data_IF_202826056731
#
_entry.id   IF_202826056731
#
_cell.length_a   1.000
_cell.length_b   1.000
_cell.length_c   1.000
_cell.angle_alpha   90.00
_cell.angle_beta   90.00
_cell.angle_gamma   90.00
#
_symmetry.space_group_name_H-M   'P 1'
#
loop_
_entity.id
_entity.type
_entity.pdbx_description
1 polymer ?
#
# COMPACT_ATOMS: atom_id res chain seq x y z
N UNK A 1 -8.49 1.47 -20.50
CA UNK A 1 -9.31 2.82 -20.29
C UNK A 1 -8.61 3.89 -19.77
N UNK A 2 -8.49 5.12 -19.80
CA UNK A 2 -7.98 6.05 -18.88
C UNK A 2 -8.58 5.60 -17.67
N UNK A 3 -7.46 5.99 -16.64
CA UNK A 3 -8.08 6.23 -14.91
C UNK A 3 -9.15 7.49 -14.95
N UNK A 4 -10.17 7.39 -14.52
CA UNK A 4 -10.56 8.94 -14.54
C UNK A 4 -10.59 9.44 -13.09
N UNK A 5 -10.92 10.80 -13.01
CA UNK A 5 -10.72 11.38 -11.67
C UNK A 5 -12.05 10.74 -10.67
N UNK A 6 -12.81 10.31 -11.24
CA UNK A 6 -14.03 9.46 -10.03
C UNK A 6 -13.23 8.36 -9.31
N UNK A 7 -12.30 7.85 -9.65
CA UNK A 7 -11.05 7.02 -8.62
C UNK A 7 -10.71 7.69 -7.76
N UNK A 8 -10.46 8.96 -6.95
CA UNK A 8 -10.06 10.05 -6.12
C UNK A 8 -10.89 10.33 -5.41
N UNK A 9 -10.36 9.95 -3.90
CA UNK A 9 -11.45 10.21 -2.88
C UNK A 9 -11.03 11.26 -2.06
N UNK A 10 -11.44 12.39 -1.88
CA UNK A 10 -10.82 13.82 -1.17
C UNK A 10 -11.91 14.08 -0.18
N UNK A 11 -12.92 13.23 -0.03
CA UNK A 11 -14.09 13.79 1.22
C UNK A 11 -14.29 12.87 1.89
N UNK A 12 -14.96 13.38 3.13
CA UNK A 12 -15.36 12.24 4.13
C UNK A 12 -16.02 10.91 4.02
N UNK A 13 -17.50 11.98 2.79
CA UNK A 13 -18.18 11.28 2.66
C UNK A 13 -18.38 9.86 1.46
N UNK A 14 -17.05 10.41 0.47
CA UNK A 14 -16.48 9.42 -0.31
C UNK A 14 -15.77 8.36 0.57
N UNK A 15 -14.82 8.95 1.06
CA UNK A 15 -14.41 7.67 2.11
C UNK A 15 -15.12 6.57 2.96
N UNK A 16 -16.08 7.26 3.23
CA UNK A 16 -16.98 6.77 4.46
C UNK A 16 -17.61 5.19 3.30
N UNK A 17 -18.17 5.69 2.08
CA UNK A 17 -18.80 5.07 1.32
C UNK A 17 -17.65 4.14 0.58
N UNK A 18 -16.78 4.11 0.47
CA UNK A 18 -15.31 3.16 0.10
C UNK A 18 -15.16 2.38 1.16
N UNK A 19 -14.76 2.86 2.35
CA UNK A 19 -15.09 1.77 3.67
C UNK A 19 -15.82 1.10 3.94
N UNK A 20 -17.11 1.37 3.56
CA UNK A 20 -18.23 0.23 4.00
C UNK A 20 -18.43 -0.95 2.56
N UNK A 21 -17.95 -0.55 1.46
CA UNK A 21 -17.49 -1.32 0.67
C UNK A 21 -16.69 -2.89 0.79
N UNK A 22 -16.04 -2.56 1.51
CA UNK A 22 -14.59 -3.83 1.91
C UNK A 22 -15.31 -4.40 3.03
N UNK A 23 -15.43 -5.76 2.43
CA UNK A 23 -15.79 -6.81 2.94
C UNK A 23 -15.16 -8.07 3.58
N UNK A 24 -15.32 -8.72 4.34
CA UNK A 24 -14.57 -9.55 5.39
C UNK A 24 -13.69 -10.82 4.45
N UNK A 25 -14.14 -11.03 3.14
CA UNK A 25 -13.34 -11.59 2.22
C UNK A 25 -13.01 -11.31 1.31
N UNK A 26 -12.51 -9.81 1.34
CA UNK A 26 -11.85 -8.85 0.73
C UNK A 26 -9.94 -9.38 0.72
N UNK A 27 -9.74 -9.04 -0.31
CA UNK A 27 -7.81 -8.98 0.08
C UNK A 27 -7.67 -7.39 -0.46
N UNK A 28 -6.80 -6.44 0.25
CA UNK A 28 -6.52 -5.01 -0.17
C UNK A 28 -5.10 -4.92 -0.98
N UNK A 29 -5.26 -4.62 -2.07
CA UNK A 29 -3.88 -4.82 -2.46
C UNK A 29 -3.58 -3.21 -2.17
N UNK A 30 -2.52 -2.59 -1.59
CA UNK A 30 -2.02 -0.94 -1.24
C UNK A 30 -0.43 -0.70 -2.10
N UNK A 31 -0.53 0.36 -2.74
CA UNK A 31 0.22 1.30 -2.51
C UNK A 31 0.62 2.88 -2.00
N UNK A 32 1.49 3.17 -1.73
CA UNK A 32 1.47 4.52 -1.10
C UNK A 32 2.28 5.44 -1.00
N UNK A 33 1.90 6.80 -1.92
CA UNK A 33 2.79 7.53 -2.76
C UNK A 33 2.81 8.79 -1.81
N UNK A 34 4.22 9.73 -1.55
CA UNK A 34 4.65 10.66 -0.99
C UNK A 34 6.26 11.14 -0.97
N UNK A 35 6.35 11.64 -0.16
CA UNK A 35 7.96 12.68 0.00
C UNK A 35 8.58 11.68 1.14
N UNK A 36 9.50 11.13 0.90
CA UNK A 36 10.43 10.62 1.98
C UNK A 36 10.20 9.36 3.06
N UNK A 37 9.09 8.42 1.61
CA UNK A 37 8.29 7.90 2.62
C UNK A 37 9.05 7.04 3.72
N UNK A 38 8.72 7.68 5.26
CA UNK A 38 9.60 6.83 6.11
C UNK A 38 8.82 7.44 7.20
N UNK A 39 9.80 7.11 8.66
CA UNK A 39 9.44 7.70 9.31
C UNK A 39 9.06 9.43 10.23
N UNK A 40 9.64 9.87 9.23
CA UNK A 40 9.44 11.58 9.38
C UNK A 40 9.06 12.13 7.79
N UNK A 41 8.73 11.11 6.42
CA UNK A 41 7.87 11.94 5.71
C UNK A 41 6.63 12.19 5.42
N UNK A 42 6.48 11.99 4.31
CA UNK A 42 4.84 12.82 4.46
C UNK A 42 4.25 11.12 3.27
N UNK A 43 2.74 10.46 3.60
CA UNK A 43 1.99 10.17 2.62
C UNK A 43 1.20 11.14 1.97
N UNK A 44 1.17 11.45 0.83
CA UNK A 44 0.04 12.21 0.02
C UNK A 44 -0.88 11.60 -0.53
N UNK A 45 -0.80 10.26 -1.06
CA UNK A 45 -2.02 9.34 -1.38
C UNK A 45 -1.73 8.20 -1.04
N UNK A 46 -2.82 6.95 -0.78
CA UNK A 46 -2.84 5.83 -0.66
C UNK A 46 -4.12 4.88 -1.70
N UNK A 47 -3.21 4.62 -2.64
CA UNK A 47 -4.33 3.69 -3.59
C UNK A 47 -4.45 1.98 -3.29
N UNK A 48 -5.71 2.42 -3.02
CA UNK A 48 -6.16 0.58 -2.80
C UNK A 48 -6.82 -0.33 -3.73
N UNK A 49 -6.33 -1.77 -3.98
CA UNK A 49 -7.10 -2.17 -4.96
C UNK A 49 -8.14 -3.12 -4.25
N UNK A 50 -9.35 -3.37 -4.53
CA UNK A 50 -10.02 -4.07 -3.72
C UNK A 50 -10.43 -5.18 -4.00
N UNK A 51 -9.97 -6.46 -4.06
CA UNK A 51 -10.56 -7.78 -4.39
C UNK A 51 -11.36 -8.89 -3.89
N UNK A 52 -12.41 -9.48 -4.49
CA UNK A 52 -12.49 -9.67 -5.91
C UNK A 52 -12.91 -8.69 -5.86
N UNK A 53 -13.95 -7.51 -5.44
CA UNK A 53 -14.45 -6.65 -5.90
C UNK A 53 -14.44 -5.85 -7.03
N UNK A 54 -12.73 -5.88 -7.63
CA UNK A 54 -12.09 -5.11 -8.69
C UNK A 54 -12.24 -3.60 -8.53
N UNK A 55 -12.40 -2.86 -7.06
CA UNK A 55 -12.50 -1.78 -7.11
C UNK A 55 -11.48 -0.91 -6.50
N UNK A 56 -11.19 0.18 -7.78
CA UNK A 56 -9.53 0.43 -7.27
C UNK A 56 -9.94 1.89 -6.66
N UNK A 57 -9.54 2.54 -5.64
CA UNK A 57 -9.41 3.84 -5.38
C UNK A 57 -7.97 4.61 -4.76
N UNK A 58 -8.05 5.84 -4.81
CA UNK A 58 -7.07 6.48 -4.99
C UNK A 58 -7.51 7.25 -3.38
N UNK A 59 -6.74 7.23 -2.23
CA UNK A 59 -7.55 8.49 -1.24
C UNK A 59 -6.30 9.05 -1.28
N UNK A 60 -6.86 10.54 -1.02
CA UNK A 60 -6.15 11.71 -1.16
C UNK A 60 -5.56 12.03 0.49
N UNK A 61 -5.04 10.98 0.64
CA UNK A 61 -4.26 11.49 2.64
C UNK A 61 -3.94 12.84 2.32
N UNK A 62 -3.45 13.74 1.78
CA UNK A 62 -2.85 15.36 1.73
C UNK A 62 -4.13 16.18 1.63
N UNK A 63 -5.53 16.21 1.32
CA UNK A 63 -6.41 16.80 1.19
C UNK A 63 -7.27 15.79 2.80
N UNK A 64 -7.33 14.79 3.03
CA UNK A 64 -8.02 14.53 4.17
C UNK A 64 -7.04 14.71 5.51
N UNK A 65 -6.03 14.48 5.23
CA UNK A 65 -5.38 14.64 6.63
C UNK A 65 -5.25 13.37 7.56
N UNK A 66 -5.48 12.90 8.90
CA UNK A 66 -5.36 12.29 9.64
C UNK A 66 -6.58 11.23 9.08
N UNK A 67 -7.78 12.26 9.29
CA UNK A 67 -9.32 11.43 8.77
C UNK A 67 -9.06 10.04 7.98
N UNK A 68 -8.05 10.76 6.99
CA UNK A 68 -7.84 9.66 5.72
C UNK A 68 -8.07 8.13 6.12
N UNK A 69 -7.41 7.64 7.26
CA UNK A 69 -7.48 6.88 8.38
C UNK A 69 -8.05 6.80 9.72
N UNK A 70 -8.23 7.98 10.18
CA UNK A 70 -9.43 7.44 11.65
C UNK A 70 -10.90 7.57 10.99
N UNK A 71 -10.99 8.67 10.26
CA UNK A 71 -12.69 8.38 10.15
C UNK A 71 -13.19 6.83 9.66
N UNK A 72 -14.14 6.53 10.63
CA UNK A 72 -15.11 5.47 10.63
C UNK A 72 -16.29 5.54 9.56
N UNK A 73 -16.53 4.93 8.80
CA UNK A 73 -17.93 4.51 8.17
C UNK A 73 -18.92 3.79 9.08
N UNK A 74 -20.65 3.81 8.32
CA UNK A 74 -21.62 3.57 9.28
C UNK A 74 -21.32 2.34 9.90
N UNK A 75 -20.51 1.72 9.52
CA UNK A 75 -20.36 0.10 10.29
C UNK A 75 -18.89 0.33 11.16
N UNK A 76 -18.41 1.35 11.45
CA UNK A 76 -17.53 1.82 12.47
C UNK A 76 -16.03 1.16 12.17
N UNK A 77 -16.17 1.15 11.14
CA UNK A 77 -14.86 0.38 10.60
C UNK A 77 -13.77 1.59 9.84
N UNK A 78 -12.53 2.07 10.37
CA UNK A 78 -11.88 2.89 9.46
C UNK A 78 -10.90 2.23 9.17
N UNK A 79 -10.04 2.56 8.09
CA UNK A 79 -9.48 2.50 7.00
C UNK A 79 -7.90 1.77 7.71
N UNK A 80 -7.68 2.66 9.13
CA UNK A 80 -6.75 2.07 9.79
C UNK A 80 -7.32 0.84 10.30
N UNK A 81 -8.22 0.45 11.26
CA UNK A 81 -8.89 -0.92 11.30
C UNK A 81 -9.05 -1.51 10.62
N UNK A 82 -9.15 -1.47 9.10
CA UNK A 82 -9.09 -2.44 8.35
C UNK A 82 -7.79 -2.90 7.75
N UNK A 83 -6.90 -1.95 7.47
CA UNK A 83 -5.40 -2.37 7.81
C UNK A 83 -4.89 -3.41 8.63
N UNK A 84 -5.35 -2.70 10.25
CA UNK A 84 -4.90 -3.43 11.65
C UNK A 84 -5.58 -4.91 11.47
N UNK A 85 -6.77 -4.69 10.83
CA UNK A 85 -7.46 -6.35 10.85
C UNK A 85 -6.73 -7.47 10.58
N UNK A 86 -6.52 -8.19 11.14
CA UNK A 86 -5.57 -9.76 10.91
C UNK A 86 -6.10 -10.67 9.98
N UNK A 87 -7.78 -10.57 9.86
CA UNK A 87 -8.59 -11.69 9.02
C UNK A 87 -8.33 -11.01 7.78
N UNK A 88 -8.31 -9.91 6.99
CA UNK A 88 -7.92 -9.20 5.77
C UNK A 88 -6.60 -9.15 5.44
N UNK A 89 -6.20 -10.12 4.44
CA UNK A 89 -5.36 -9.85 3.82
C UNK A 89 -5.06 -8.91 2.92
N UNK A 90 -3.74 -8.54 3.15
CA UNK A 90 -3.14 -7.49 2.43
C UNK A 90 -1.76 -7.82 1.66
N UNK A 91 -1.97 -7.44 0.75
CA UNK A 91 -0.75 -7.58 -0.58
C UNK A 91 -0.61 -5.90 -0.62
N UNK A 92 0.89 -5.55 -0.14
CA UNK A 92 1.98 -4.56 -0.32
C UNK A 92 2.77 -4.94 -1.31
N UNK A 93 2.83 -3.57 -2.14
CA UNK A 93 4.17 -3.53 -3.44
C UNK A 93 4.12 -1.92 -3.07
N UNK A 94 5.16 -1.95 -2.91
CA UNK A 94 6.03 -0.50 -2.91
C UNK A 94 7.11 -0.15 -3.46
N UNK A 95 6.76 0.17 -4.86
CA UNK A 95 8.45 0.81 -5.97
C UNK A 95 9.13 1.75 -5.01
N UNK A 96 9.69 0.99 -4.42
CA UNK A 96 11.42 2.18 -3.66
C UNK A 96 12.25 2.37 -5.27
N UNK A 97 11.52 2.85 -6.07
CA UNK A 97 12.24 3.77 -7.50
C UNK A 97 11.86 5.06 -7.18
N UNK A 98 12.76 5.72 -6.15
CA UNK A 98 13.13 7.43 -6.30
C UNK A 98 12.67 7.75 -7.65
N UNK A 99 12.24 7.08 -9.05
CA UNK A 99 12.42 8.02 -10.08
C UNK A 99 11.31 9.01 -10.71
N UNK A 100 10.34 9.53 -9.84
CA UNK A 100 9.41 10.39 -10.09
C UNK A 100 10.08 11.91 -9.30
N UNK A 101 10.20 12.70 -10.11
CA UNK A 101 10.82 14.29 -9.68
C UNK A 101 9.33 14.73 -8.28
N UNK A 102 10.37 15.36 -8.29
CA UNK A 102 10.16 16.15 -6.66
C UNK A 102 8.56 16.45 -7.09
N UNK A 103 7.48 16.24 -6.06
CA UNK A 103 6.70 16.89 -5.88
C UNK A 103 4.75 16.40 -6.66
N UNK A 104 5.23 15.40 -7.73
CA UNK A 104 4.19 15.22 -8.61
C UNK A 104 2.98 14.77 -7.77
N UNK A 105 3.28 14.12 -7.01
CA UNK A 105 1.98 14.08 -6.11
C UNK A 105 1.35 15.13 -5.05
N UNK A 106 1.90 15.72 -5.06
CA UNK A 106 1.43 17.41 -4.28
C UNK A 106 0.60 18.19 -5.04
N UNK A 107 0.66 18.08 -6.43
CA UNK A 107 -0.24 18.91 -7.41
C UNK A 107 -1.41 18.43 -7.13
N UNK A 108 -2.66 19.32 -7.47
CA UNK A 108 -4.29 19.31 -7.12
C UNK A 108 -4.69 20.16 -7.94
N UNK A 109 -5.59 19.91 -8.84
CA UNK A 109 -6.16 18.45 -8.91
C UNK A 109 -4.82 17.66 -9.61
N UNK A 110 -5.51 16.19 -9.01
CA UNK A 110 -4.77 14.97 -9.75
C UNK A 110 -4.39 14.82 -11.39
N UNK A 111 -3.35 15.42 -12.07
CA UNK A 111 -3.22 14.64 -13.81
C UNK A 111 -3.75 13.48 -13.49
N UNK A 112 -4.21 13.13 -14.94
CA UNK A 112 -4.89 12.11 -15.54
C UNK A 112 -3.62 11.03 -15.09
N UNK A 113 -2.72 11.58 -15.69
CA UNK A 113 -1.34 10.55 -15.61
C UNK A 113 -0.93 9.87 -14.54
N UNK A 114 -0.56 11.06 -13.64
CA UNK A 114 -0.14 10.31 -12.31
C UNK A 114 -1.71 9.67 -11.51
N UNK A 115 -2.78 9.75 -11.65
CA UNK A 115 -3.98 8.78 -11.43
C UNK A 115 -3.60 7.82 -12.21
N UNK A 116 -3.54 7.29 -13.09
CA UNK A 116 -2.70 6.49 -14.00
C UNK A 116 -1.96 5.22 -13.56
N UNK A 117 -0.82 5.94 -12.99
CA UNK A 117 0.25 5.61 -12.71
C UNK A 117 0.22 4.98 -11.20
N UNK A 118 -0.75 5.41 -10.28
CA UNK A 118 -1.07 5.07 -9.29
C UNK A 118 -2.10 3.59 -9.30
N UNK A 119 -3.06 3.83 -10.25
CA UNK A 119 -4.12 2.61 -10.66
C UNK A 119 -3.35 1.27 -10.57
N UNK A 120 -2.34 1.76 -11.80
CA UNK A 120 -1.48 0.62 -12.33
C UNK A 120 -0.75 -0.29 -11.42
N UNK A 121 -0.20 0.61 -10.27
CA UNK A 121 0.57 0.23 -9.59
C UNK A 121 -0.03 -1.41 -8.77
N UNK A 122 -1.08 -0.84 -8.37
CA UNK A 122 -2.30 -2.19 -7.76
C UNK A 122 -2.82 -3.10 -8.11
N UNK A 123 -3.08 -2.75 -9.44
CA UNK A 123 -4.19 -3.75 -10.32
C UNK A 123 -3.50 -4.89 -10.88
N UNK A 124 -2.23 -5.11 -10.82
CA UNK A 124 -1.62 -6.47 -11.36
C UNK A 124 -0.90 -6.89 -9.83
N UNK A 125 -1.25 -6.58 -8.99
CA UNK A 125 -0.91 -7.15 -7.55
C UNK A 125 -1.59 -8.89 -7.43
N UNK A 126 -2.59 -8.68 -7.68
CA UNK A 126 -3.33 -9.82 -7.61
C UNK A 126 -2.64 -11.13 -8.69
N UNK A 127 -2.80 -10.54 -9.77
CA UNK A 127 -2.30 -11.37 -10.75
C UNK A 127 -0.85 -11.67 -10.38
N UNK A 128 -0.34 -11.16 -9.78
CA UNK A 128 0.99 -11.59 -9.94
C UNK A 128 1.48 -12.40 -8.40
N UNK A 129 0.59 -11.75 -7.57
CA UNK A 129 0.65 -13.03 -6.04
C UNK A 129 -0.11 -14.14 -6.41
N UNK A 130 -0.84 -14.66 -7.46
CA UNK A 130 -1.46 -15.35 -7.69
C UNK A 130 -0.09 -16.52 -8.82
N UNK A 131 0.60 -16.00 -9.55
CA UNK A 131 1.77 -16.33 -10.28
C UNK A 131 2.93 -16.55 -9.35
N UNK A 132 2.82 -15.60 -8.38
CA UNK A 132 4.37 -16.10 -7.25
C UNK A 132 3.87 -17.07 -6.06
N UNK A 133 2.65 -17.58 -5.87
CA UNK A 133 2.45 -18.41 -5.18
C UNK A 133 2.20 -19.96 -6.11
N UNK A 134 1.50 -19.54 -6.90
CA UNK A 134 2.50 -21.24 -7.99
C UNK A 134 3.57 -21.90 -7.67
N UNK A 135 4.49 -21.15 -7.60
CA UNK A 135 6.08 -21.07 -8.02
C UNK A 135 7.28 -21.24 -6.27
N UNK A 136 6.16 -20.58 -5.41
CA UNK A 136 6.91 -20.51 -3.44
C UNK A 136 6.04 -21.68 -3.07
N UNK A 137 7.48 -22.56 -2.47
CA UNK A 137 7.10 -23.43 -1.94
C UNK A 137 6.64 -23.73 -0.56
N UNK A 138 6.40 -24.38 0.70
CA UNK A 138 6.01 -23.99 1.74
C UNK A 138 7.53 -23.49 2.60
N UNK A 139 8.00 -23.84 2.51
CA UNK A 139 9.48 -23.59 3.20
C UNK A 139 9.83 -22.25 2.93
N UNK A 140 9.63 -21.52 1.71
CA UNK A 140 9.96 -20.10 1.18
C UNK A 140 8.82 -18.83 2.05
N UNK A 141 8.00 -19.88 1.73
CA UNK A 141 6.77 -19.00 2.35
C UNK A 141 6.82 -18.97 4.16
N UNK A 142 7.30 -19.75 4.70
CA UNK A 142 7.49 -19.80 5.75
C UNK A 142 8.55 -19.37 6.71
N UNK A 143 9.98 -18.99 5.58
CA UNK A 143 11.02 -17.78 5.55
C UNK A 143 10.17 -16.90 5.63
N UNK A 144 9.94 -16.01 4.28
CA UNK A 144 9.30 -14.90 4.00
C UNK A 144 8.54 -14.29 5.09
N UNK A 145 7.56 -15.31 5.64
CA UNK A 145 7.08 -14.91 6.69
C UNK A 145 7.64 -14.33 7.96
N UNK A 146 8.68 -15.50 8.45
CA UNK A 146 9.88 -15.31 9.82
C UNK A 146 10.15 -13.56 9.72
N UNK A 147 10.92 -13.64 8.16
CA UNK A 147 11.99 -12.18 7.86
C UNK A 147 10.75 -11.25 7.97
N UNK A 148 9.73 -11.23 7.48
CA UNK A 148 8.63 -10.11 7.51
C UNK A 148 8.42 -9.83 9.06
N UNK A 149 8.07 -10.90 9.99
CA UNK A 149 7.95 -10.36 11.41
C UNK A 149 8.96 -9.99 12.07
N UNK A 150 10.48 -10.50 12.02
CA UNK A 150 11.45 -10.06 12.58
C UNK A 150 11.74 -8.42 12.04
N UNK A 151 11.22 -8.10 10.98
CA UNK A 151 11.55 -6.68 9.70
C UNK A 151 10.57 -5.86 10.98
N UNK A 152 9.21 -6.15 11.33
CA UNK A 152 8.33 -5.62 12.18
C UNK A 152 8.89 -5.12 13.47
N UNK A 153 9.73 -6.21 13.87
CA UNK A 153 10.23 -5.61 15.61
C UNK A 153 11.21 -4.75 14.96
N UNK A 154 12.22 -5.08 14.20
CA UNK A 154 13.33 -4.00 13.98
C UNK A 154 13.11 -2.69 14.01
N UNK A 155 11.84 -2.61 13.06
CA UNK A 155 11.40 -1.36 12.44
C UNK A 155 10.73 -0.20 13.93
N UNK A 156 10.65 -0.92 14.60
CA UNK A 156 9.56 -0.49 15.79
C UNK A 156 10.87 -0.01 16.72
N UNK A 157 12.29 -0.61 16.66
CA UNK A 157 12.75 -0.82 17.86
C UNK A 157 13.46 0.78 17.75
N UNK A 158 13.64 1.58 18.78
CA UNK A 158 14.24 2.84 18.77
C UNK A 158 15.80 3.27 18.16
N UNK A 159 16.36 2.28 17.72
CA UNK A 159 17.69 2.86 16.89
C UNK A 159 17.63 2.14 15.34
N UNK A 160 16.55 1.85 15.26
CA UNK A 160 15.91 1.18 13.76
C UNK A 160 16.91 2.90 12.55
N UNK A 161 17.60 2.30 11.74
CA UNK A 161 18.11 3.42 10.91
C UNK A 161 17.24 3.18 9.65
N UNK A 162 15.92 3.78 9.31
CA UNK A 162 15.37 3.57 7.60
C UNK A 162 15.88 3.26 6.76
N UNK A 163 17.40 4.57 6.72
CA UNK A 163 18.05 4.80 5.77
C UNK A 163 19.09 3.89 5.21
N UNK A 164 19.54 2.97 6.36
CA UNK A 164 20.23 1.96 6.26
C UNK A 164 20.02 1.11 4.88
N UNK A 165 21.49 1.24 4.04
CA UNK A 165 22.04 0.10 3.05
C UNK A 165 21.57 -0.95 3.40
N UNK A 166 21.62 -1.70 4.64
CA UNK A 166 21.78 -3.03 4.60
C UNK A 166 19.91 -3.68 4.73
N UNK A 167 19.38 -2.75 5.04
CA UNK A 167 17.74 -2.85 4.73
C UNK A 167 17.49 -3.21 3.73
N UNK A 168 18.18 -3.02 2.67
CA UNK A 168 17.91 -3.11 0.86
C UNK A 168 17.58 -4.65 0.36
N UNK A 169 18.37 -5.54 0.79
CA UNK A 169 18.42 -6.88 0.85
C UNK A 169 17.99 -7.68 2.23
N UNK A 170 16.90 -8.95 1.53
CA UNK A 170 16.36 -9.82 2.57
C UNK A 170 18.49 -10.50 3.19
N UNK A 171 17.64 -11.47 4.03
CA UNK A 171 18.92 -12.11 5.29
C UNK A 171 19.62 -12.98 4.89
N UNK A 172 18.93 -13.45 3.54
CA UNK A 172 19.70 -14.92 2.96
C UNK A 172 20.34 -14.26 1.15
N UNK A 173 21.54 -13.57 1.76
CA UNK A 173 22.53 -13.61 0.37
C UNK A 173 22.69 -15.06 -0.08
N UNK A 174 22.40 -15.62 -0.72
CA UNK A 174 23.30 -16.93 -1.04
C UNK A 174 24.25 -16.20 -1.94
N UNK A 175 25.49 -16.72 -2.00
CA UNK A 175 26.93 -15.38 -2.88
C UNK A 175 26.33 -16.53 -4.31
N UNK A 176 25.39 -16.16 -5.21
CA UNK A 176 25.24 -16.87 -6.41
C UNK A 176 26.72 -15.63 -7.22
N UNK A 177 27.51 -17.00 -7.05
CA UNK A 177 28.71 -16.45 -8.22
C UNK A 177 27.76 -17.20 -9.39
N UNK A 178 27.81 -15.73 -10.00
CA UNK A 178 27.48 -15.87 -12.04
C UNK A 178 28.68 -16.89 -12.80
#
# INVERSE_FOLDING_TARGET
MAASSNCVISSLAGLKTFLASITQGSTIYLDLAGQNLCRYGTIELATLFVYPQKITRIVDVAALGSAAFTAASDNGRSLKSILEDPSLPKGIWDDVRNLMTSGIFSKRPLDAKTIEYCVNDVNKLPDLQAAHMKKITHGWLEKARSEMEQRLILVRSPGYNPESKDNVFGPWRVKICF
#
